data_IF_977133537506
#
_entry.id   IF_977133537506
#
_cell.length_a   1.000
_cell.length_b   1.000
_cell.length_c   1.000
_cell.angle_alpha   90.00
_cell.angle_beta   90.00
_cell.angle_gamma   90.00
#
_symmetry.space_group_name_H-M   'P 1'
#
loop_
_entity.id
_entity.type
_entity.pdbx_description
1 polymer ?
#
# COMPACT_ATOMS: atom_id res chain seq x y z
N UNK A 1 2.91 -4.27 -56.44
CA UNK A 1 1.62 -4.37 -55.67
C UNK A 1 2.04 -5.76 -54.51
N UNK A 2 2.51 -5.32 -53.61
CA UNK A 2 1.76 -6.37 -52.32
C UNK A 2 1.60 -6.15 -51.04
N UNK A 3 0.52 -6.38 -51.02
CA UNK A 3 -0.74 -6.43 -49.67
C UNK A 3 0.13 -7.07 -48.73
N UNK A 4 0.19 -6.32 -47.62
CA UNK A 4 0.35 -6.76 -46.47
C UNK A 4 -0.53 -6.99 -45.30
N UNK A 5 -1.31 -8.27 -45.25
CA UNK A 5 -2.49 -8.49 -44.24
C UNK A 5 -1.93 -8.41 -42.50
N UNK A 6 -2.62 -7.04 -42.00
CA UNK A 6 -2.44 -7.20 -40.54
C UNK A 6 -3.39 -8.16 -39.94
N UNK A 7 -2.89 -8.77 -39.26
CA UNK A 7 -3.89 -9.52 -38.34
C UNK A 7 -3.82 -9.01 -37.17
N UNK A 8 -5.51 -8.35 -37.05
CA UNK A 8 -5.73 -8.08 -35.29
C UNK A 8 -5.73 -9.61 -34.70
N UNK A 9 -5.14 -9.92 -33.56
CA UNK A 9 -5.18 -10.82 -32.79
C UNK A 9 -6.59 -10.28 -31.79
N UNK A 10 -7.34 -10.77 -32.02
CA UNK A 10 -8.84 -10.78 -30.67
C UNK A 10 -8.39 -11.50 -29.70
N UNK A 11 -7.90 -10.77 -28.25
CA UNK A 11 -7.98 -11.40 -26.82
C UNK A 11 -9.58 -11.81 -26.47
N UNK A 12 -9.62 -13.42 -26.77
CA UNK A 12 -10.76 -13.51 -26.26
C UNK A 12 -11.08 -12.90 -24.61
N UNK A 13 -11.77 -12.76 -24.19
CA UNK A 13 -12.20 -12.14 -22.74
C UNK A 13 -12.99 -13.13 -22.39
N UNK A 14 -12.71 -13.89 -21.54
CA UNK A 14 -13.58 -15.01 -20.38
C UNK A 14 -13.91 -14.65 -19.05
N UNK A 15 -14.84 -14.30 -19.48
CA UNK A 15 -16.02 -13.79 -18.32
C UNK A 15 -16.12 -15.35 -17.57
N UNK A 16 -16.35 -14.97 -16.57
CA UNK A 16 -16.05 -16.29 -15.16
C UNK A 16 -17.67 -15.48 -13.90
N UNK A 17 -18.97 -15.95 -14.48
CA UNK A 17 -19.73 -16.00 -13.75
C UNK A 17 -19.96 -16.62 -12.14
N UNK A 18 -19.56 -16.52 -11.06
CA UNK A 18 -19.37 -16.95 -10.42
C UNK A 18 -20.79 -16.76 -9.71
N UNK A 19 -21.85 -18.27 -9.91
CA UNK A 19 -23.14 -18.58 -9.35
C UNK A 19 -23.06 -19.35 -7.90
N UNK A 20 -23.64 -17.69 -7.22
CA UNK A 20 -24.35 -18.39 -5.81
C UNK A 20 -25.53 -18.94 -5.44
N UNK A 21 -25.71 -20.24 -4.69
CA UNK A 21 -26.70 -20.84 -4.84
C UNK A 21 -27.72 -20.14 -3.26
N UNK A 22 -28.67 -19.48 -3.58
CA UNK A 22 -30.09 -19.00 -2.45
C UNK A 22 -29.85 -17.98 -1.97
N UNK A 23 -31.00 -17.15 -2.73
CA UNK A 23 -31.73 -16.12 -2.16
C UNK A 23 -31.26 -14.57 -3.29
N UNK A 24 -32.22 -14.28 -3.87
CA UNK A 24 -32.39 -12.91 -4.97
C UNK A 24 -31.74 -12.72 -5.34
N UNK A 25 -32.05 -12.94 -7.01
CA UNK A 25 -31.36 -12.51 -8.09
C UNK A 25 -30.73 -11.00 -7.92
N UNK A 26 -29.37 -10.86 -7.43
CA UNK A 26 -29.02 -8.92 -7.56
C UNK A 26 -28.81 -9.35 -9.41
N UNK A 27 -29.39 -8.19 -9.89
CA UNK A 27 -28.59 -7.97 -11.02
C UNK A 27 -27.37 -7.95 -11.17
N UNK A 28 -26.89 -8.13 -12.24
CA UNK A 28 -25.39 -7.68 -12.66
C UNK A 28 -25.47 -6.91 -13.07
N UNK A 29 -24.33 -5.99 -12.12
CA UNK A 29 -24.47 -4.60 -12.09
C UNK A 29 -23.65 -4.82 -13.86
N UNK A 30 -23.91 -3.71 -14.58
CA UNK A 30 -23.21 -3.68 -15.93
C UNK A 30 -21.71 -3.06 -15.52
N UNK A 31 -21.27 -3.73 -15.98
CA UNK A 31 -19.36 -3.62 -16.00
C UNK A 31 -19.28 -2.24 -16.44
N UNK A 32 -18.89 -1.01 -15.96
CA UNK A 32 -18.52 -0.07 -16.72
C UNK A 32 -17.39 -0.12 -16.90
N UNK A 33 -17.00 0.28 -18.93
CA UNK A 33 -16.13 -0.41 -19.34
C UNK A 33 -15.03 0.68 -19.19
N UNK A 34 -14.81 1.72 -18.31
CA UNK A 34 -14.23 2.91 -17.68
C UNK A 34 -13.37 2.72 -16.64
N UNK A 35 -14.20 1.87 -15.95
CA UNK A 35 -13.70 0.84 -14.30
C UNK A 35 -12.10 0.74 -13.96
N UNK A 36 -11.34 1.00 -13.54
CA UNK A 36 -10.02 0.90 -13.13
C UNK A 36 -10.28 -0.49 -13.34
N UNK A 37 -8.64 -1.37 -14.18
CA UNK A 37 -8.44 -2.75 -13.95
C UNK A 37 -7.48 -2.97 -12.13
N UNK A 38 -8.21 -3.93 -11.71
CA UNK A 38 -6.94 -4.51 -10.70
C UNK A 38 -6.97 -5.90 -11.30
N UNK A 39 -5.40 -6.22 -11.54
CA UNK A 39 -4.82 -7.52 -12.05
C UNK A 39 -4.70 -8.29 -10.20
N UNK A 40 -4.67 -9.42 -10.78
CA UNK A 40 -4.65 -10.47 -9.52
C UNK A 40 -3.86 -11.86 -10.01
N UNK A 41 -3.22 -12.45 -9.39
CA UNK A 41 -2.95 -13.83 -9.24
C UNK A 41 -2.86 -14.41 -7.79
N UNK A 42 -2.99 -16.12 -7.48
CA UNK A 42 -2.54 -16.45 -6.25
C UNK A 42 -1.53 -16.62 -5.83
N UNK A 43 -0.65 -17.12 -6.99
CA UNK A 43 0.97 -17.24 -6.89
C UNK A 43 1.90 -16.08 -6.29
N UNK A 44 2.10 -16.70 -5.03
CA UNK A 44 2.91 -15.81 -4.19
C UNK A 44 4.58 -16.02 -5.04
N UNK A 45 5.58 -15.82 -6.22
CA UNK A 45 6.37 -16.07 -6.60
C UNK A 45 7.16 -14.68 -6.75
N UNK A 46 8.42 -15.11 -7.13
CA UNK A 46 9.36 -14.08 -7.48
C UNK A 46 8.74 -13.91 -8.98
N UNK A 47 8.51 -14.91 -9.47
CA UNK A 47 8.18 -14.82 -11.27
C UNK A 47 6.81 -14.03 -11.37
N UNK A 48 5.33 -14.84 -10.50
CA UNK A 48 4.47 -13.89 -10.41
C UNK A 48 4.06 -12.31 -9.97
N UNK A 49 4.89 -12.26 -9.19
CA UNK A 49 5.63 -10.68 -8.97
C UNK A 49 5.58 -9.82 -10.08
N UNK A 50 6.94 -10.24 -11.13
CA UNK A 50 7.28 -9.80 -12.19
C UNK A 50 6.06 -9.79 -13.19
N UNK A 51 5.64 -10.89 -13.32
CA UNK A 51 4.41 -11.04 -14.39
C UNK A 51 2.92 -9.98 -14.46
N UNK A 52 2.96 -9.97 -12.59
CA UNK A 52 1.49 -8.61 -12.51
C UNK A 52 2.52 -7.39 -12.85
N UNK A 53 3.41 -7.15 -12.60
CA UNK A 53 4.04 -5.74 -12.89
C UNK A 53 3.76 -5.61 -14.41
N UNK A 54 4.16 -6.60 -15.14
CA UNK A 54 4.24 -6.38 -16.67
C UNK A 54 2.64 -6.24 -17.09
N UNK A 55 2.04 -6.97 -16.63
CA UNK A 55 0.30 -6.64 -16.84
C UNK A 55 0.16 -5.45 -16.96
N UNK A 56 0.23 -4.54 -15.72
CA UNK A 56 -0.12 -3.45 -15.49
C UNK A 56 0.61 -2.49 -17.07
N UNK A 57 1.35 -2.68 -17.50
CA UNK A 57 1.44 -2.25 -18.97
C UNK A 57 2.18 -0.73 -18.89
N UNK A 58 2.12 -0.44 -18.26
CA UNK A 58 3.15 0.50 -17.29
C UNK A 58 4.47 0.40 -17.38
N UNK A 59 5.59 0.40 -18.24
CA UNK A 59 6.90 0.42 -17.75
C UNK A 59 7.55 1.56 -16.61
N UNK A 60 8.35 1.10 -16.01
CA UNK A 60 9.07 1.95 -14.95
C UNK A 60 10.31 2.64 -15.08
N UNK A 61 10.46 3.47 -15.31
CA UNK A 61 11.50 4.62 -16.44
C UNK A 61 11.91 5.77 -15.33
N UNK A 62 13.41 6.26 -15.48
CA UNK A 62 14.13 6.68 -15.03
C UNK A 62 14.90 6.31 -13.63
N UNK A 63 15.23 6.92 -12.68
CA UNK A 63 15.50 6.49 -11.41
C UNK A 63 14.25 6.00 -10.88
N UNK A 64 13.69 5.09 -10.62
CA UNK A 64 12.83 3.99 -9.71
C UNK A 64 13.47 4.14 -8.18
N UNK A 65 12.17 4.25 -7.50
CA UNK A 65 11.64 3.87 -6.09
C UNK A 65 10.76 3.35 -5.96
N UNK A 66 10.87 1.88 -5.48
CA UNK A 66 10.66 0.49 -5.03
C UNK A 66 10.23 0.71 -3.14
N UNK A 67 8.77 1.23 -3.12
CA UNK A 67 8.63 1.79 -1.86
C UNK A 67 8.15 0.44 -1.13
N UNK A 68 8.54 -0.49 0.00
CA UNK A 68 8.01 -1.26 1.09
C UNK A 68 8.26 -0.84 2.13
N UNK A 69 7.85 -2.00 2.88
CA UNK A 69 8.02 -1.72 4.25
C UNK A 69 8.87 -2.85 5.06
N UNK A 70 10.50 -2.74 5.15
CA UNK A 70 11.27 -3.64 5.59
C UNK A 70 11.02 -4.01 6.79
N UNK A 71 10.00 -4.10 7.46
CA UNK A 71 9.78 -4.43 8.80
C UNK A 71 10.82 -4.10 10.19
N UNK A 72 10.03 -4.26 11.49
CA UNK A 72 10.93 -3.89 12.80
C UNK A 72 11.61 -5.00 12.87
N UNK A 73 13.08 -5.12 13.79
CA UNK A 73 13.41 -5.85 14.49
C UNK A 73 12.88 -6.76 15.15
N UNK A 74 13.06 -7.92 14.93
CA UNK A 74 12.05 -9.12 15.53
C UNK A 74 10.46 -9.58 15.06
N UNK A 75 10.32 -8.84 14.10
CA UNK A 75 9.04 -9.26 13.33
C UNK A 75 9.58 -9.85 12.06
N UNK A 76 8.71 -10.85 11.67
CA UNK A 76 8.51 -12.04 10.94
C UNK A 76 8.19 -12.09 9.29
N UNK A 77 6.71 -11.24 9.79
CA UNK A 77 5.51 -11.17 8.91
C UNK A 77 6.20 -10.04 7.48
N UNK A 78 6.88 -9.29 7.51
CA UNK A 78 7.62 -9.02 6.40
C UNK A 78 7.65 -9.32 5.11
N UNK A 79 7.86 -8.48 3.91
CA UNK A 79 7.93 -8.79 2.74
C UNK A 79 9.75 -9.26 2.33
N UNK A 80 9.64 -10.34 2.07
CA UNK A 80 11.17 -11.02 2.28
C UNK A 80 11.54 -10.69 1.03
N UNK A 81 12.89 -10.46 1.22
CA UNK A 81 13.86 -9.83 -0.29
C UNK A 81 14.09 -10.67 -1.23
N UNK A 82 13.73 -11.86 -0.87
CA UNK A 82 14.11 -12.99 -1.96
C UNK A 82 12.87 -12.99 -3.14
N UNK A 83 11.26 -12.79 -2.45
CA UNK A 83 10.59 -12.65 -3.22
C UNK A 83 10.33 -11.29 -4.59
N UNK A 84 11.03 -10.23 -4.09
CA UNK A 84 11.25 -8.69 -4.69
C UNK A 84 12.22 -8.53 -5.15
N UNK A 85 13.65 -9.39 -5.38
CA UNK A 85 14.51 -9.20 -5.57
C UNK A 85 14.14 -9.21 -7.54
N UNK A 86 13.95 -10.09 -7.92
CA UNK A 86 13.17 -10.25 -9.28
C UNK A 86 13.01 -8.84 -9.86
N UNK A 87 11.62 -8.16 -9.71
CA UNK A 87 11.00 -7.20 -10.09
C UNK A 87 12.32 -5.73 -9.76
N UNK A 88 12.51 -6.03 -8.35
CA UNK A 88 13.26 -4.70 -8.61
C UNK A 88 14.71 -4.73 -9.25
N UNK A 89 15.36 -5.98 -9.81
CA UNK A 89 16.55 -5.92 -10.67
C UNK A 89 15.84 -5.73 -11.89
N UNK A 90 14.87 -6.09 -12.19
CA UNK A 90 13.92 -5.70 -13.60
C UNK A 90 13.86 -4.11 -13.82
N UNK A 91 13.35 -3.68 -12.98
CA UNK A 91 13.42 -2.12 -12.82
C UNK A 91 14.46 -1.31 -12.84
N UNK A 92 15.43 -1.96 -12.38
CA UNK A 92 17.19 -1.38 -11.72
C UNK A 92 16.25 -0.24 -10.96
N UNK A 93 15.56 -0.81 -9.53
CA UNK A 93 15.14 -0.05 -8.65
C UNK A 93 16.02 0.00 -7.42
N UNK A 94 15.83 1.37 -6.70
CA UNK A 94 16.34 1.32 -5.36
C UNK A 94 14.88 1.11 -4.46
N UNK A 95 15.25 0.26 -3.33
CA UNK A 95 14.40 0.33 -2.37
C UNK A 95 14.39 1.19 -1.15
N UNK A 96 13.09 1.70 -1.18
CA UNK A 96 13.50 3.34 -0.21
C UNK A 96 12.18 2.87 1.07
N UNK A 97 12.73 3.99 2.19
CA UNK A 97 11.69 3.85 3.18
C UNK A 97 12.48 5.36 4.31
N UNK A 98 11.51 5.54 4.88
CA UNK A 98 11.37 6.64 5.65
C UNK A 98 11.87 6.14 7.32
N UNK A 99 12.36 7.02 8.28
CA UNK A 99 12.35 6.39 9.49
C UNK A 99 11.08 6.41 10.07
N UNK A 100 10.69 5.96 11.41
CA UNK A 100 9.36 5.73 11.98
C UNK A 100 9.57 7.42 12.67
N UNK A 101 8.42 7.75 13.02
CA UNK A 101 8.21 8.71 14.28
C UNK A 101 7.81 8.01 15.70
N UNK A 102 8.53 6.67 15.87
CA UNK A 102 8.31 6.45 17.40
C UNK A 102 9.46 5.83 17.62
N UNK A 103 10.07 5.44 18.58
CA UNK A 103 10.91 4.93 19.84
C UNK A 103 11.04 3.20 18.98
N UNK A 104 12.26 2.71 18.48
CA UNK A 104 12.45 1.19 17.78
C UNK A 104 13.21 1.56 16.80
N UNK A 105 13.56 0.23 16.14
CA UNK A 105 14.93 -0.40 15.28
C UNK A 105 15.04 0.67 14.30
N UNK A 106 13.85 1.76 13.65
CA UNK A 106 13.76 2.51 12.50
C UNK A 106 13.77 3.80 13.18
N UNK A 107 13.94 3.82 14.16
CA UNK A 107 13.64 5.10 15.19
C UNK A 107 15.00 6.53 14.50
N UNK A 108 15.98 6.25 14.10
CA UNK A 108 17.05 6.78 13.30
C UNK A 108 17.67 5.97 12.15
N UNK A 109 18.30 6.76 11.14
CA UNK A 109 18.72 6.21 9.80
C UNK A 109 19.62 5.09 10.50
N UNK A 110 20.60 5.16 11.39
CA UNK A 110 21.55 4.26 11.64
C UNK A 110 21.25 2.87 11.78
N UNK A 111 20.23 2.87 13.08
CA UNK A 111 19.67 1.67 13.51
C UNK A 111 18.25 1.29 12.51
N UNK A 112 18.08 2.35 11.72
CA UNK A 112 17.21 1.69 10.31
C UNK A 112 18.14 0.77 9.85
N UNK A 113 19.48 1.21 9.23
CA UNK A 113 20.20 0.66 8.31
C UNK A 113 21.06 -0.35 9.26
N UNK A 114 20.91 -0.84 10.39
CA UNK A 114 20.69 -2.08 10.76
C UNK A 114 19.95 -3.07 10.48
N UNK A 115 18.34 -2.76 10.81
CA UNK A 115 17.47 -2.96 10.64
C UNK A 115 17.31 -4.07 9.19
N UNK A 116 17.39 -2.89 8.46
CA UNK A 116 17.45 -3.48 6.99
C UNK A 116 18.42 -4.59 6.58
N UNK A 117 19.76 -4.12 7.07
CA UNK A 117 20.89 -5.25 6.83
C UNK A 117 20.57 -6.50 7.98
N UNK A 118 19.78 -6.78 8.83
CA UNK A 118 19.63 -7.87 9.37
C UNK A 118 19.14 -8.40 8.90
N UNK A 119 17.92 -7.81 8.56
CA UNK A 119 16.58 -8.41 7.29
C UNK A 119 16.86 -8.92 5.45
N UNK A 120 18.17 -8.53 4.98
CA UNK A 120 18.78 -8.83 4.38
C UNK A 120 18.51 -8.24 2.81
N UNK A 121 17.91 -6.72 3.26
CA UNK A 121 17.33 -6.43 2.32
C UNK A 121 19.03 -5.63 1.12
N UNK A 122 20.20 -4.83 1.79
CA UNK A 122 21.02 -4.73 0.85
C UNK A 122 21.52 -5.74 0.59
N UNK A 123 21.14 -6.97 0.13
CA UNK A 123 21.93 -8.39 -0.63
C UNK A 123 21.22 -8.17 -1.97
N UNK A 124 19.92 -7.55 -2.18
CA UNK A 124 19.35 -8.06 -3.31
C UNK A 124 18.94 -6.37 -3.64
N UNK A 125 19.44 -5.45 -3.05
CA UNK A 125 19.26 -4.00 -3.94
C UNK A 125 19.89 -3.03 -2.92
N UNK A 126 19.96 -1.76 -3.61
CA UNK A 126 20.58 -0.34 -2.85
C UNK A 126 19.32 -0.05 -1.97
N UNK A 127 19.79 0.35 -0.87
CA UNK A 127 18.28 1.28 -0.10
C UNK A 127 18.66 2.42 0.51
N UNK A 128 17.80 3.04 0.13
CA UNK A 128 17.82 4.67 0.49
C UNK A 128 16.70 5.09 1.44
N UNK A 129 16.93 5.41 2.44
CA UNK A 129 16.51 6.33 3.29
C UNK A 129 15.84 7.96 3.42
N UNK A 130 14.94 8.00 2.67
CA UNK A 130 15.19 9.58 1.93
C UNK A 130 14.54 10.56 3.28
N UNK A 131 14.54 10.15 4.23
CA UNK A 131 14.88 10.95 4.68
C UNK A 131 16.19 11.82 5.70
N UNK A 132 17.49 10.62 5.07
CA UNK A 132 18.50 11.07 6.37
C UNK A 132 18.95 12.31 5.98
N UNK A 133 18.37 12.87 4.80
CA UNK A 133 19.52 14.20 4.89
C UNK A 133 18.42 15.55 4.93
N UNK A 134 16.81 14.92 5.26
CA UNK A 134 16.12 16.10 5.61
C UNK A 134 14.62 15.94 4.92
N UNK A 135 13.82 16.96 4.72
CA UNK A 135 12.49 16.52 4.36
C UNK A 135 11.98 17.67 3.72
N UNK A 136 11.26 17.80 3.15
CA UNK A 136 10.47 19.20 2.58
C UNK A 136 9.08 18.68 2.17
N UNK A 137 8.16 20.28 2.00
CA UNK A 137 6.79 19.52 2.19
C UNK A 137 6.39 19.31 0.24
N UNK A 138 5.11 18.62 0.47
CA UNK A 138 4.92 18.59 -0.83
C UNK A 138 2.74 18.86 -0.33
N UNK A 139 2.33 19.84 -1.86
CA UNK A 139 0.99 20.40 -1.33
C UNK A 139 -0.18 19.27 -1.37
N UNK A 140 -0.78 19.26 -0.52
CA UNK A 140 -2.44 18.61 -1.13
C UNK A 140 -3.44 19.67 -2.03
N UNK A 141 -4.30 18.66 -2.05
CA UNK A 141 -5.35 18.91 -3.06
C UNK A 141 -6.63 19.14 -2.14
N UNK A 142 -6.87 18.08 -1.60
CA UNK A 142 -7.41 18.09 0.26
C UNK A 142 -7.03 18.91 1.59
N UNK A 143 -7.41 19.93 1.30
CA UNK A 143 -6.74 20.72 2.70
C UNK A 143 -7.50 20.63 3.82
N UNK A 144 -8.61 19.48 3.90
CA UNK A 144 -9.68 19.30 5.10
C UNK A 144 -8.91 19.33 5.91
N UNK A 145 -7.70 17.97 6.61
CA UNK A 145 -6.67 17.97 7.78
C UNK A 145 -5.70 18.67 7.80
N UNK A 146 -4.88 18.41 6.75
CA UNK A 146 -3.69 18.41 6.51
C UNK A 146 -3.55 19.64 5.48
N UNK A 147 -2.69 20.73 5.34
CA UNK A 147 -2.17 21.31 4.56
C UNK A 147 -1.05 21.22 3.63
N UNK A 148 -0.64 20.52 3.71
CA UNK A 148 1.11 19.82 3.52
C UNK A 148 0.83 18.48 3.39
N UNK A 149 2.06 17.78 2.68
CA UNK A 149 2.76 16.19 3.47
C UNK A 149 4.45 16.69 3.92
N UNK A 150 4.77 16.00 4.92
CA UNK A 150 6.09 16.09 4.82
C UNK A 150 6.53 15.14 4.68
N UNK A 151 7.42 14.66 3.55
CA UNK A 151 7.99 13.54 2.65
C UNK A 151 9.97 14.07 2.72
N UNK A 152 10.31 12.51 2.93
CA UNK A 152 11.98 12.16 3.00
C UNK A 152 12.32 13.59 1.78
N UNK A 153 13.65 14.46 2.07
CA UNK A 153 13.91 15.22 0.92
C UNK A 153 14.38 14.24 0.07
N UNK A 154 14.69 12.86 -0.63
CA UNK A 154 15.58 12.34 -1.40
C UNK A 154 14.42 11.51 -2.49
N UNK A 155 12.94 11.59 -1.85
CA UNK A 155 11.90 11.42 -2.74
C UNK A 155 11.91 12.46 -4.18
N UNK A 156 12.02 13.67 -4.38
CA UNK A 156 12.63 14.26 -5.05
C UNK A 156 13.87 13.68 -6.04
N UNK A 157 14.67 12.57 -5.58
CA UNK A 157 15.81 12.15 -6.43
C UNK A 157 15.14 11.22 -7.68
N UNK A 158 13.73 10.98 -7.64
CA UNK A 158 13.04 9.64 -8.11
C UNK A 158 12.37 10.25 -9.27
N UNK A 159 12.12 9.23 -10.09
CA UNK A 159 11.67 9.71 -11.43
C UNK A 159 10.00 9.03 -11.56
N UNK A 160 10.19 7.59 -10.93
CA UNK A 160 9.61 7.32 -10.82
C UNK A 160 9.37 6.09 -9.40
N UNK A 161 7.83 5.79 -8.57
CA UNK A 161 7.67 4.83 -7.83
C UNK A 161 6.65 3.47 -8.22
N UNK A 162 7.56 2.52 -7.61
CA UNK A 162 6.53 1.08 -7.57
C UNK A 162 6.09 1.73 -6.11
N UNK A 163 5.03 1.45 -5.58
CA UNK A 163 4.32 1.57 -4.54
C UNK A 163 3.79 -0.19 -4.05
N UNK A 164 5.39 -0.58 -3.65
CA UNK A 164 4.87 -2.18 -3.24
C UNK A 164 4.60 -2.66 -2.26
N UNK A 165 3.74 -2.45 -1.65
CA UNK A 165 2.73 -2.64 -0.28
C UNK A 165 2.39 -4.11 0.08
N UNK A 166 2.55 -4.48 1.72
CA UNK A 166 2.54 -5.59 1.95
C UNK A 166 0.72 -5.56 2.79
N UNK A 167 -0.04 -6.35 2.61
CA UNK A 167 -1.58 -6.12 3.00
C UNK A 167 -1.70 -6.79 4.42
N UNK A 168 -1.96 -5.93 5.37
CA UNK A 168 -1.95 -6.92 6.34
C UNK A 168 -2.74 -5.77 7.56
N UNK A 169 -2.83 -6.14 9.20
CA UNK A 169 -3.29 -5.24 9.73
C UNK A 169 -2.71 -3.74 10.41
N UNK A 170 -3.57 -2.98 10.67
CA UNK A 170 -2.78 -1.99 11.32
C UNK A 170 -3.40 -1.51 12.85
N UNK A 171 -2.45 -1.65 14.07
CA UNK A 171 -3.08 -1.15 14.80
C UNK A 171 -4.15 -0.02 15.20
N UNK A 172 -4.04 1.45 14.56
CA UNK A 172 -4.20 2.83 14.21
C UNK A 172 -5.16 2.90 13.12
N UNK A 173 -4.55 2.54 11.91
CA UNK A 173 -5.27 2.52 10.50
C UNK A 173 -6.30 1.66 10.27
N UNK A 174 -6.35 0.28 11.26
CA UNK A 174 -7.03 -0.79 10.49
C UNK A 174 -6.31 -1.43 9.92
N UNK A 175 -6.15 -1.17 8.49
CA UNK A 175 -5.31 -2.12 8.28
C UNK A 175 -4.06 -1.33 7.01
N UNK A 176 -3.41 -1.69 6.26
CA UNK A 176 -1.97 -1.20 5.61
C UNK A 176 -2.51 -1.72 4.11
N UNK A 177 -2.22 -0.99 3.48
CA UNK A 177 -2.34 -1.52 2.24
C UNK A 177 -1.30 -0.51 0.99
N UNK A 178 -1.76 -0.31 -0.11
CA UNK A 178 -0.95 0.92 -1.49
C UNK A 178 -1.21 2.23 -0.21
N UNK A 179 -2.49 3.06 0.06
CA UNK A 179 -2.97 3.76 0.25
C UNK A 179 -2.04 4.34 1.21
N UNK A 180 -1.91 3.50 2.55
CA UNK A 180 -0.63 3.28 3.90
C UNK A 180 0.47 3.73 3.57
N UNK A 181 0.55 2.85 2.99
CA UNK A 181 1.97 2.75 1.89
C UNK A 181 2.81 3.99 1.30
N UNK A 182 2.12 4.91 0.05
CA UNK A 182 2.07 5.98 -0.33
C UNK A 182 1.70 7.27 0.94
N UNK A 183 1.10 7.09 2.01
CA UNK A 183 0.96 8.22 2.65
C UNK A 183 1.74 7.84 4.01
N UNK A 184 1.59 7.35 5.04
CA UNK A 184 2.61 6.93 6.31
C UNK A 184 3.99 6.37 6.06
N UNK A 185 3.74 5.63 4.72
CA UNK A 185 5.52 4.86 4.35
C UNK A 185 6.25 5.85 3.96
N UNK A 186 5.85 7.28 2.65
CA UNK A 186 6.62 8.07 2.45
C UNK A 186 7.11 9.36 3.08
N UNK A 187 6.34 9.42 3.95
CA UNK A 187 6.26 10.77 4.70
C UNK A 187 7.46 10.54 6.04
N UNK A 188 8.03 11.70 5.92
CA UNK A 188 9.16 12.00 7.33
C UNK A 188 8.75 11.01 8.71
N UNK A 189 9.38 11.02 9.77
CA UNK A 189 8.88 10.82 10.98
C UNK A 189 8.20 12.65 11.27
N UNK A 190 8.47 13.37 11.14
CA UNK A 190 7.34 14.87 11.38
C UNK A 190 6.11 14.65 10.59
N UNK A 191 6.24 14.08 9.18
CA UNK A 191 5.40 13.97 8.27
C UNK A 191 4.32 13.25 9.04
N UNK A 192 4.73 11.58 9.60
CA UNK A 192 4.40 10.87 10.18
C UNK A 192 3.43 11.45 11.53
N UNK A 193 4.09 12.30 12.22
CA UNK A 193 3.38 13.07 13.48
C UNK A 193 2.29 13.51 12.99
N UNK A 194 2.60 14.24 12.05
CA UNK A 194 1.57 15.25 11.24
C UNK A 194 0.30 14.70 10.62
N UNK A 195 0.32 13.51 9.83
CA UNK A 195 -0.48 13.28 9.57
C UNK A 195 -1.35 12.36 10.24
N UNK A 196 -0.71 11.72 11.21
CA UNK A 196 -1.40 11.06 12.88
C UNK A 196 -2.09 12.01 13.45
N UNK A 197 -1.85 12.88 13.51
CA UNK A 197 -2.64 14.18 14.31
C UNK A 197 -3.42 15.29 13.54
N UNK A 198 -3.76 14.70 12.26
CA UNK A 198 -4.42 15.03 11.48
C UNK A 198 -4.37 16.58 11.31
N UNK A 199 -2.80 17.29 11.12
CA UNK A 199 -2.65 18.47 10.79
C UNK A 199 -2.56 19.11 12.12
N UNK A 200 -2.60 18.50 13.53
CA UNK A 200 -2.69 19.04 15.04
C UNK A 200 -0.83 19.37 15.46
N UNK A 201 -0.39 18.70 15.13
CA UNK A 201 1.38 18.35 15.19
C UNK A 201 2.04 18.10 14.20
N UNK A 202 3.67 18.84 13.89
CA UNK A 202 4.40 18.74 12.78
C UNK A 202 6.02 18.54 13.04
N UNK A 203 6.11 18.43 14.27
CA UNK A 203 7.33 17.73 15.45
C UNK A 203 6.86 16.83 15.59
N UNK A 204 7.85 15.49 15.34
CA UNK A 204 8.44 14.38 15.97
C UNK A 204 9.18 14.10 17.36
N UNK A 205 8.79 13.58 18.22
CA UNK A 205 9.69 13.56 19.52
C UNK A 205 10.05 12.11 19.83
N UNK A 206 11.02 11.97 19.73
CA UNK A 206 11.64 10.92 20.26
C UNK A 206 12.01 10.08 21.07
N UNK A 207 10.83 10.39 21.90
CA UNK A 207 10.67 10.21 23.34
C UNK A 207 9.39 9.48 23.61
N UNK A 208 8.94 8.86 21.94
CA UNK A 208 7.78 7.34 22.02
C UNK A 208 6.73 7.37 21.32
N UNK A 209 6.32 8.74 21.62
CA UNK A 209 4.70 8.20 21.20
C UNK A 209 4.46 9.59 20.14
N UNK A 210 3.51 9.14 19.12
CA UNK A 210 3.28 9.64 18.13
C UNK A 210 2.30 10.35 19.07
N UNK A 211 2.64 11.80 19.36
CA UNK A 211 1.71 12.54 19.91
C UNK A 211 0.17 12.99 19.59
N UNK A 212 -0.78 12.19 19.47
CA UNK A 212 -1.92 12.73 19.63
C UNK A 212 -2.30 12.56 21.27
N UNK A 213 -3.21 13.46 21.53
CA UNK A 213 -3.62 14.36 22.40
C UNK A 213 -3.63 12.91 23.42
N UNK A 214 -3.74 12.54 24.69
CA UNK A 214 -4.40 11.53 25.51
C UNK A 214 -5.94 11.04 25.21
N UNK A 215 -5.93 10.34 24.75
CA UNK A 215 -7.44 9.57 24.45
C UNK A 215 -7.51 9.80 22.96
N UNK A 216 -6.82 10.25 22.29
CA UNK A 216 -7.05 10.65 20.40
C UNK A 216 -7.42 9.21 19.68
N UNK A 217 -6.46 7.98 19.95
CA UNK A 217 -6.55 6.74 19.33
C UNK A 217 -7.59 6.57 20.21
N UNK A 218 -8.40 6.45 21.40
CA UNK A 218 -9.38 5.70 22.13
C UNK A 218 -11.03 6.09 21.62
N UNK A 219 -11.12 6.89 20.56
CA UNK A 219 -12.34 7.60 20.31
C UNK A 219 -12.72 7.11 18.68
N UNK A 220 -13.31 6.62 17.95
CA UNK A 220 -13.41 6.00 16.35
C UNK A 220 -13.93 7.19 16.02
N UNK A 221 -14.73 8.46 16.70
CA UNK A 221 -14.57 9.55 15.76
C UNK A 221 -13.44 10.53 15.65
N UNK A 222 -12.41 10.16 16.29
CA UNK A 222 -11.30 10.67 16.39
C UNK A 222 -10.06 10.51 15.50
N UNK A 223 -10.33 9.22 14.71
CA UNK A 223 -9.64 8.08 14.39
C UNK A 223 -9.54 8.47 12.70
N UNK A 224 -11.19 8.76 12.06
CA UNK A 224 -11.63 9.37 10.94
C UNK A 224 -10.91 10.45 10.63
N UNK A 225 -10.32 11.42 11.26
CA UNK A 225 -9.53 12.91 10.82
C UNK A 225 -8.17 11.95 10.30
N UNK A 226 -7.55 11.21 11.34
CA UNK A 226 -6.05 10.40 10.88
C UNK A 226 -6.17 9.85 9.67
N UNK A 227 -7.39 8.96 9.44
CA UNK A 227 -7.48 8.61 8.36
C UNK A 227 -7.73 8.85 6.93
N UNK A 228 -8.93 10.08 7.18
CA UNK A 228 -8.71 10.95 5.76
C UNK A 228 -7.55 11.77 5.65
N UNK A 229 -6.93 11.99 6.76
CA UNK A 229 -5.17 12.77 6.40
C UNK A 229 -4.45 11.67 5.85
N UNK A 230 -4.60 10.61 6.09
CA UNK A 230 -3.73 9.78 5.29
C UNK A 230 -4.11 9.72 3.37
N UNK A 231 -5.66 9.62 3.58
CA UNK A 231 -6.00 10.04 1.99
C UNK A 231 -5.35 11.01 1.09
N UNK A 232 -5.75 12.14 2.08
CA UNK A 232 -5.02 13.01 1.15
C UNK A 232 -3.45 13.52 1.28
N UNK A 233 -2.65 12.51 2.37
CA UNK A 233 -1.04 12.76 2.17
C UNK A 233 -0.87 11.54 0.93
N UNK A 234 -1.63 10.24 0.78
CA UNK A 234 -1.35 9.79 -0.95
C UNK A 234 -1.86 10.14 -1.79
N UNK A 235 -2.86 11.24 -1.79
CA UNK A 235 -2.99 11.73 -3.28
C UNK A 235 -1.77 12.77 -3.56
N UNK A 236 -1.06 13.29 -2.72
CA UNK A 236 -0.04 14.33 -2.82
C UNK A 236 0.87 13.92 -3.27
N UNK A 237 0.87 12.63 -3.32
CA UNK A 237 2.34 11.51 -3.33
C UNK A 237 1.92 10.62 -4.89
N UNK A 238 0.91 10.82 -4.72
CA UNK A 238 0.25 10.30 -6.34
C UNK A 238 0.16 11.58 -7.59
N UNK A 239 0.11 12.50 -6.52
CA UNK A 239 -0.14 13.84 -7.63
C UNK A 239 1.56 14.36 -8.07
N UNK A 240 2.49 14.13 -7.28
CA UNK A 240 3.70 14.85 -7.17
C UNK A 240 4.05 13.44 -7.94
N UNK A 241 4.16 12.36 -8.22
CA UNK A 241 4.11 11.44 -9.59
C UNK A 241 4.02 11.59 -10.65
N UNK A 242 3.91 13.18 -11.17
CA UNK A 242 3.24 13.14 -12.35
C UNK A 242 1.66 13.54 -12.38
N UNK A 243 0.67 13.83 -11.83
CA UNK A 243 -0.30 12.75 -11.61
C UNK A 243 -0.69 11.49 -11.89
N UNK A 244 0.01 10.87 -11.16
CA UNK A 244 -0.39 9.12 -11.14
C UNK A 244 0.46 8.40 -12.47
N UNK A 245 0.86 9.18 -13.24
CA UNK A 245 1.80 8.45 -14.50
C UNK A 245 3.11 7.82 -14.42
N UNK A 246 3.56 8.56 -13.21
CA UNK A 246 4.49 8.35 -12.75
C UNK A 246 4.78 7.15 -11.81
N UNK A 247 4.06 6.35 -10.98
CA UNK A 247 3.60 5.62 -9.96
C UNK A 247 2.64 4.60 -10.33
N UNK A 248 3.12 3.35 -9.73
CA UNK A 248 2.08 2.29 -9.61
C UNK A 248 2.00 1.66 -8.52
N UNK A 249 0.91 0.42 -8.83
CA UNK A 249 0.65 0.17 -7.12
C UNK A 249 0.36 -1.64 -7.29
N UNK A 250 1.23 -2.35 -6.44
CA UNK A 250 1.05 -3.67 -6.18
C UNK A 250 0.99 -3.84 -4.56
N UNK A 251 0.13 -4.58 -4.26
CA UNK A 251 -0.26 -4.97 -2.89
C UNK A 251 -0.16 -6.66 -3.03
N UNK A 252 0.82 -7.13 -1.58
CA UNK A 252 0.86 -8.78 -2.13
C UNK A 252 0.18 -9.53 -0.35
N UNK A 253 -0.73 -10.22 -0.33
CA UNK A 253 -1.38 -10.38 0.23
C UNK A 253 -1.06 -11.73 1.16
N UNK A 254 0.49 -11.77 1.70
CA UNK A 254 0.73 -13.27 2.59
C UNK A 254 1.01 -12.88 4.03
N UNK A 255 1.24 -13.70 4.89
CA UNK A 255 1.69 -13.57 6.08
C UNK A 255 0.88 -12.28 6.81
N UNK A 256 -0.76 -12.63 6.25
CA UNK A 256 -1.49 -11.62 6.73
C UNK A 256 -2.06 -11.71 8.61
N UNK A 257 -1.15 -10.99 9.10
CA UNK A 257 -1.38 -10.62 11.03
C UNK A 257 -2.52 -8.96 10.73
N UNK A 258 -2.64 -9.60 12.12
CA UNK A 258 -3.90 -8.21 12.78
C UNK A 258 -2.78 -6.87 12.74
N UNK A 259 -1.65 -7.40 13.15
CA UNK A 259 -0.81 -6.28 13.30
C UNK A 259 0.05 -5.78 11.78
N UNK A 260 0.88 -4.81 12.32
CA UNK A 260 1.42 -4.02 11.12
C UNK A 260 2.98 -4.80 10.78
N UNK A 261 3.88 -4.91 10.27
CA UNK A 261 5.57 -4.78 9.73
C UNK A 261 6.12 -4.13 10.75
N UNK A 262 5.45 -2.85 11.12
CA UNK A 262 6.09 -1.77 12.43
C UNK A 262 5.71 -2.36 13.90
N UNK A 263 5.65 -3.41 13.92
CA UNK A 263 5.02 -4.68 15.33
C UNK A 263 6.68 -5.34 15.33
N UNK A 264 7.65 -4.85 16.77
CA UNK A 264 8.50 -6.12 16.48
C UNK A 264 8.13 -7.85 17.18
N UNK A 265 7.08 -7.59 17.39
CA UNK A 265 5.87 -8.62 18.03
C UNK A 265 5.12 -8.90 17.29
N UNK A 266 5.07 -9.05 16.29
CA UNK A 266 3.52 -8.92 15.73
C UNK A 266 2.99 -10.60 15.89
N UNK A 267 1.56 -10.31 16.20
CA UNK A 267 0.65 -12.02 16.04
C UNK A 267 1.17 -12.85 14.61
N UNK A 268 1.06 -14.01 14.99
CA UNK A 268 0.93 -14.97 13.87
C UNK A 268 -0.26 -14.52 12.97
N UNK A 269 0.16 -14.98 11.63
CA UNK A 269 -0.86 -14.83 10.55
C UNK A 269 -2.30 -15.63 10.99
N UNK A 270 -3.63 -15.11 10.67
CA UNK A 270 -4.88 -16.23 11.14
C UNK A 270 -5.31 -16.68 10.32
N UNK A 271 -5.32 -16.17 8.38
CA UNK A 271 -5.39 -16.05 7.34
C UNK A 271 -4.71 -17.03 6.38
N UNK A 272 -4.96 -17.61 5.51
CA UNK A 272 -4.20 -17.76 4.82
C UNK A 272 -3.77 -16.46 3.40
N UNK A 273 -2.49 -16.82 3.00
CA UNK A 273 -2.30 -16.67 1.94
C UNK A 273 -2.90 -16.05 0.40
N UNK A 274 -3.17 -15.27 0.02
CA UNK A 274 -4.39 -14.62 -0.40
C UNK A 274 -4.21 -14.60 -2.25
N UNK A 275 -2.73 -13.93 -2.29
CA UNK A 275 -2.46 -13.86 -3.85
C UNK A 275 -1.36 -12.39 -3.72
N UNK A 276 -1.02 -12.03 -5.37
CA UNK A 276 -0.72 -10.74 -5.48
C UNK A 276 -1.81 -9.87 -6.66
N UNK A 277 -1.94 -8.92 -6.20
CA UNK A 277 -3.31 -7.70 -7.13
C UNK A 277 -2.04 -6.69 -7.21
N UNK A 278 -2.42 -5.99 -8.20
CA UNK A 278 -1.72 -4.63 -9.31
C UNK A 278 -2.88 -4.01 -9.59
N UNK A 279 -2.69 -2.53 -9.67
CA UNK A 279 -3.79 -1.56 -10.84
C UNK A 279 -2.74 -0.34 -10.60
N UNK A 280 -3.15 0.49 -11.56
CA UNK A 280 -2.77 2.32 -11.61
C UNK A 280 -3.77 3.20 -10.84
N UNK A 281 -4.54 2.10 -10.29
CA UNK A 281 -5.55 3.16 -9.27
C UNK A 281 -5.29 2.43 -7.88
N UNK A 282 -4.87 3.50 -6.91
CA UNK A 282 -4.44 2.75 -5.43
C UNK A 282 -6.01 2.66 -4.74
N UNK A 283 -6.92 3.23 -5.06
CA UNK A 283 -8.12 3.41 -4.57
C UNK A 283 -8.97 1.98 -5.01
N UNK A 284 -8.87 1.39 -6.20
CA UNK A 284 -9.52 0.58 -6.66
C UNK A 284 -8.66 -0.69 -5.76
N UNK A 285 -7.29 -0.96 -5.89
CA UNK A 285 -6.35 -1.40 -5.34
C UNK A 285 -6.52 -2.35 -4.25
N UNK A 286 -6.83 -1.02 -3.45
CA UNK A 286 -6.83 -1.11 -1.39
C UNK A 286 -8.35 -1.65 -1.58
N UNK A 287 -8.99 -1.39 -2.23
CA UNK A 287 -10.68 -1.87 -2.37
C UNK A 287 -10.65 -2.86 -2.36
N UNK A 288 -10.27 -3.75 -3.43
CA UNK A 288 -9.91 -5.76 -3.88
C UNK A 288 -9.49 -6.34 -3.04
N UNK A 289 -8.07 -5.45 -2.13
CA UNK A 289 -7.88 -6.67 -0.97
C UNK A 289 -8.79 -6.36 0.27
N UNK A 290 -9.48 -5.40 0.12
CA UNK A 290 -10.44 -5.78 1.26
C UNK A 290 -11.21 -6.41 1.05
N UNK A 291 -12.04 -6.17 0.31
CA UNK A 291 -13.44 -7.37 -0.54
C UNK A 291 -13.03 -8.88 -0.42
N UNK A 292 -11.19 -9.13 -0.59
CA UNK A 292 -10.48 -10.74 -0.70
C UNK A 292 -11.09 -10.76 0.94
N UNK A 293 -10.47 -9.64 2.09
CA UNK A 293 -10.57 -10.32 3.26
C UNK A 293 -11.89 -10.39 3.89
N UNK A 294 -12.63 -9.26 3.52
CA UNK A 294 -14.32 -9.49 3.81
C UNK A 294 -15.23 -10.75 3.43
N UNK A 295 -14.49 -10.89 2.10
CA UNK A 295 -15.05 -12.04 1.67
C UNK A 295 -14.64 -13.88 2.18
N UNK A 296 -13.14 -13.49 2.97
CA UNK A 296 -13.12 -15.30 3.14
C UNK A 296 -14.11 -15.15 3.94
N UNK A 297 -14.09 -16.89 4.53
CA UNK A 297 -14.99 -17.76 5.03
C UNK A 297 -14.06 -17.66 6.70
N UNK A 298 -14.84 -17.62 7.32
CA UNK A 298 -14.29 -17.59 8.69
C UNK A 298 -14.23 -19.40 9.17
N UNK A 299 -13.19 -19.98 9.26
CA UNK A 299 -13.29 -21.50 9.03
C UNK A 299 -11.70 -21.98 9.85
N UNK A 300 -11.25 -23.21 9.79
CA UNK A 300 -10.36 -23.72 10.22
C UNK A 300 -8.86 -23.16 9.46
N UNK A 301 -9.19 -22.55 8.59
CA UNK A 301 -8.30 -22.67 8.04
C UNK A 301 -8.05 -20.75 8.26
N UNK A 302 -8.80 -19.93 8.37
CA UNK A 302 -8.87 -18.42 8.15
C UNK A 302 -9.81 -17.81 9.65
N UNK A 303 -9.14 -17.60 10.46
CA UNK A 303 -9.83 -17.11 11.51
C UNK A 303 -9.67 -15.28 11.16
N UNK A 304 -10.86 -14.93 10.27
CA UNK A 304 -10.76 -13.42 10.37
C UNK A 304 -11.20 -12.71 11.18
N UNK A 305 -12.03 -12.19 12.00
CA UNK A 305 -12.66 -12.42 13.12
C UNK A 305 -11.69 -11.24 13.44
N UNK A 306 -10.63 -11.27 14.33
CA UNK A 306 -9.87 -10.27 14.68
C UNK A 306 -9.41 -9.04 14.09
N UNK A 307 -8.64 -9.62 12.53
CA UNK A 307 -8.70 -8.98 11.98
C UNK A 307 -9.85 -7.73 11.12
N UNK A 308 -10.90 -7.97 10.79
CA UNK A 308 -12.35 -7.35 10.17
C UNK A 308 -12.67 -6.65 11.13
N UNK A 309 -12.78 -7.44 13.32
CA UNK A 309 -12.64 -6.35 14.06
C UNK A 309 -12.00 -5.11 13.84
N UNK A 310 -10.68 -5.31 13.83
CA UNK A 310 -9.66 -4.36 13.94
C UNK A 310 -9.92 -3.17 12.97
N UNK A 311 -10.24 -3.43 11.59
CA UNK A 311 -10.22 -2.50 10.30
C UNK A 311 -11.93 -1.85 10.62
N UNK A 312 -12.74 -2.46 11.56
CA UNK A 312 -14.59 -1.79 11.72
C UNK A 312 -14.15 -0.58 12.54
N UNK A 313 -13.61 -1.66 13.78
CA UNK A 313 -13.08 -0.48 14.80
C UNK A 313 -12.45 0.90 14.81
N UNK A 314 -11.34 0.95 13.71
CA UNK A 314 -10.56 1.96 13.42
C UNK A 314 -10.64 2.62 11.99
N UNK A 315 -12.72 2.34 11.69
CA UNK A 315 -12.67 2.87 10.73
C UNK A 315 -11.93 3.10 9.06
N UNK A 316 -11.04 1.64 9.17
CA UNK A 316 -10.11 1.46 8.36
C UNK A 316 -10.71 1.92 6.98
N UNK A 317 -11.85 1.01 6.19
CA UNK A 317 -12.49 1.26 5.17
C UNK A 317 -12.57 3.05 4.50
N UNK A 318 -12.44 3.91 5.61
CA UNK A 318 -12.38 5.39 5.29
C UNK A 318 -11.47 5.98 4.70
N UNK A 319 -10.30 5.36 4.43
CA UNK A 319 -8.95 5.42 3.66
C UNK A 319 -9.23 5.71 1.98
N UNK A 320 -10.46 4.35 1.65
CA UNK A 320 -10.92 4.04 0.11
C UNK A 320 -11.81 4.71 0.10
N UNK A 321 -12.42 5.05 0.73
CA UNK A 321 -13.99 5.68 0.57
C UNK A 321 -13.49 7.47 0.20
N UNK A 322 -12.99 7.67 1.19
CA UNK A 322 -12.51 9.19 1.11
C UNK A 322 -11.64 9.02 -0.35
N UNK A 323 -10.13 8.61 -0.55
CA UNK A 323 -9.77 8.44 -1.44
C UNK A 323 -10.95 8.64 -2.60
N UNK A 324 -11.74 8.04 -3.38
CA UNK A 324 -12.87 7.83 -4.06
C UNK A 324 -13.39 9.58 -4.07
N UNK A 325 -13.71 10.16 -2.55
CA UNK A 325 -14.12 11.38 -2.51
C UNK A 325 -13.36 12.31 -3.11
N UNK A 326 -12.77 12.10 -3.10
CA UNK A 326 -10.95 13.25 -3.67
C UNK A 326 -10.41 12.92 -4.88
N UNK A 327 -11.28 12.12 -5.64
CA UNK A 327 -10.99 12.26 -6.80
C UNK A 327 -9.34 10.95 -7.47
N UNK A 328 -9.09 10.48 -6.44
CA UNK A 328 -7.66 9.60 -6.49
C UNK A 328 -7.80 8.80 -7.16
N UNK A 329 -8.84 7.76 -6.92
CA UNK A 329 -9.40 6.51 -7.64
C UNK A 329 -10.91 6.19 -7.45
N UNK A 330 -10.88 5.06 -7.84
CA UNK A 330 -12.71 4.28 -8.11
C UNK A 330 -12.52 3.45 -6.86
N UNK A 331 -13.59 3.04 -5.90
CA UNK A 331 -14.44 1.94 -5.48
C UNK A 331 -14.82 1.38 -6.38
N UNK A 332 -15.38 1.17 -7.50
CA UNK A 332 -15.38 -0.05 -8.63
C UNK A 332 -14.07 -0.15 -9.38
N UNK A 333 -14.21 -1.41 -9.49
CA UNK A 333 -13.22 -2.14 -10.17
C UNK A 333 -13.37 -3.45 -11.11
N UNK A 334 -12.51 -3.51 -12.58
CA UNK A 334 -12.65 -4.70 -12.86
C UNK A 334 -11.48 -5.66 -12.45
N UNK A 335 -11.78 -6.84 -12.62
CA UNK A 335 -10.74 -7.91 -11.89
C UNK A 335 -10.28 -8.54 -13.43
N UNK A 336 -8.79 -8.79 -13.16
CA UNK A 336 -8.08 -9.75 -14.91
C UNK A 336 -7.30 -10.63 -13.50
N UNK A 337 -8.06 -11.94 -13.92
CA UNK A 337 -6.80 -12.73 -13.76
C UNK A 337 -5.85 -13.19 -14.00
N UNK A 338 -4.52 -13.78 -13.46
CA UNK A 338 -3.68 -14.01 -14.31
C UNK A 338 -3.22 -15.31 -13.95
N UNK A 339 -3.66 -16.40 -13.12
CA UNK A 339 -3.81 -17.83 -12.93
C UNK A 339 -3.53 -18.72 -14.22
#
# INVERSE_FOLDING_TARGET
MKRTLLYLGAIALTLITVASCGGKKKKAEAVDPNAPVVYFTKEITPESLVKIYEALGREAKGKVAVKISTGEMGGENYLKPALIAPLIKKVNGTIVECNTAYGGSRATTELHKETIRAHGFYEVADVDIMDEEGEFQIPVKDDKWIKYDIVGSHLKNYDFMINLAHFKGHAMGGFGGVLKNASIGVASPNGKVYIHSAGSFDEATLEGDLHAPEGWYESPDKNTPFIEAMSAAAQAVHVFFNGGKNILYIDIMNNISIDCDCDAHPHDPTIQDIGIAASLDPVALDKFCLDQVFNLPNDENNDTRALLQRINERHGTRIVFRGEEMGLGSTHYTVVNLD
#
